data_IF_844843432155
#
_entry.id   IF_844843432155
#
_cell.length_a   1.000
_cell.length_b   1.000
_cell.length_c   1.000
_cell.angle_alpha   90.00
_cell.angle_beta   90.00
_cell.angle_gamma   90.00
#
_symmetry.space_group_name_H-M   'P 1'
#
loop_
_entity.id
_entity.type
_entity.pdbx_description
1 polymer ?
#
# COMPACT_ATOMS: atom_id res chain seq x y z
N UNK A 1 -4.92 -14.77 -6.20
CA UNK A 1 -3.63 -15.45 -5.67
C UNK A 1 -2.81 -14.24 -5.55
N UNK A 2 -2.27 -13.25 -6.43
CA UNK A 2 -1.16 -12.22 -6.25
C UNK A 2 -1.68 -11.35 -5.05
N UNK A 3 -2.50 -10.91 -4.58
CA UNK A 3 -3.36 -9.87 -3.53
C UNK A 3 -2.90 -10.64 -2.32
N UNK A 4 -2.97 -11.97 -2.21
CA UNK A 4 -2.51 -12.57 -1.09
C UNK A 4 -0.79 -12.74 -0.73
N UNK A 5 -0.27 -12.76 -1.96
CA UNK A 5 1.06 -12.90 -2.01
C UNK A 5 1.94 -11.49 -1.37
N UNK A 6 1.52 -10.32 -2.02
CA UNK A 6 1.80 -9.07 -1.59
C UNK A 6 1.52 -8.84 0.06
N UNK A 7 0.25 -9.06 0.83
CA UNK A 7 -0.04 -9.39 1.84
C UNK A 7 0.33 -10.08 2.91
N UNK A 8 1.20 -11.40 2.32
CA UNK A 8 1.70 -12.05 2.68
C UNK A 8 2.76 -11.86 3.20
N UNK A 9 3.48 -11.42 2.10
CA UNK A 9 5.01 -10.63 2.47
C UNK A 9 5.39 -9.44 3.19
N UNK A 10 4.39 -8.49 3.62
CA UNK A 10 3.73 -7.42 4.43
C UNK A 10 4.36 -7.88 5.99
N UNK A 11 3.63 -9.58 5.92
CA UNK A 11 2.99 -10.41 6.98
C UNK A 11 4.43 -11.29 7.52
N UNK A 12 5.10 -11.68 6.58
CA UNK A 12 6.00 -12.88 6.75
C UNK A 12 6.61 -12.05 7.37
N UNK A 13 7.39 -10.59 7.49
CA UNK A 13 8.69 -10.28 8.34
C UNK A 13 8.22 -9.86 9.74
N UNK A 14 7.02 -9.99 9.56
CA UNK A 14 6.40 -9.39 11.01
C UNK A 14 7.01 -10.75 11.91
N UNK A 15 5.85 -11.90 10.71
CA UNK A 15 6.12 -13.32 11.62
C UNK A 15 7.42 -13.50 12.10
N UNK A 16 8.11 -13.79 11.18
CA UNK A 16 9.66 -13.74 11.40
C UNK A 16 10.32 -13.04 12.25
N UNK A 17 10.64 -12.01 12.39
CA UNK A 17 10.62 -11.33 13.64
C UNK A 17 9.90 -11.76 15.31
N UNK A 18 8.89 -12.01 15.05
CA UNK A 18 7.91 -13.01 16.41
C UNK A 18 8.60 -14.12 16.66
N UNK A 19 8.53 -15.15 15.55
CA UNK A 19 9.52 -16.69 15.33
C UNK A 19 10.31 -16.21 15.67
N UNK A 20 11.10 -15.88 15.64
CA UNK A 20 12.77 -15.34 15.48
C UNK A 20 13.08 -14.77 17.33
N UNK A 21 12.23 -14.16 17.58
CA UNK A 21 12.45 -13.21 19.51
C UNK A 21 12.21 -14.85 20.15
N UNK A 22 11.18 -16.10 19.58
CA UNK A 22 11.25 -17.03 21.09
C UNK A 22 12.51 -17.62 20.75
N UNK A 23 13.08 -17.82 19.69
CA UNK A 23 14.61 -18.43 19.06
C UNK A 23 15.41 -17.70 19.12
N UNK A 24 15.66 -16.51 20.18
CA UNK A 24 16.35 -15.42 20.33
C UNK A 24 17.80 -15.78 20.41
N UNK A 25 17.84 -16.24 21.93
CA UNK A 25 18.94 -17.02 22.40
C UNK A 25 20.10 -18.04 21.90
N UNK A 26 19.34 -18.46 20.19
CA UNK A 26 20.00 -19.40 19.79
C UNK A 26 20.40 -18.93 18.67
N UNK A 27 19.93 -17.54 18.22
CA UNK A 27 20.62 -16.99 16.67
C UNK A 27 20.58 -15.53 16.92
N UNK A 28 21.19 -14.93 17.99
CA UNK A 28 21.28 -13.29 18.10
C UNK A 28 21.54 -12.69 16.74
N UNK A 29 22.35 -13.32 15.71
CA UNK A 29 22.86 -12.12 14.91
C UNK A 29 21.77 -12.27 13.80
N UNK A 30 21.20 -13.25 13.36
CA UNK A 30 19.27 -13.42 12.84
C UNK A 30 18.58 -12.77 13.25
N UNK A 31 18.11 -12.84 14.52
CA UNK A 31 17.21 -11.81 15.38
C UNK A 31 17.73 -10.16 14.73
N UNK A 32 18.93 -9.91 14.95
CA UNK A 32 18.92 -8.61 14.67
C UNK A 32 18.99 -8.24 13.03
N UNK A 33 19.81 -8.76 11.97
CA UNK A 33 19.29 -8.88 10.90
C UNK A 33 17.69 -8.68 10.33
N UNK A 34 17.22 -9.59 11.14
CA UNK A 34 15.92 -9.27 10.21
C UNK A 34 15.03 -8.36 10.91
N UNK A 35 15.69 -7.50 12.73
CA UNK A 35 15.10 -6.39 12.77
C UNK A 35 15.81 -5.03 12.13
N UNK A 36 16.73 -4.93 11.38
CA UNK A 36 18.01 -4.22 10.40
C UNK A 36 16.66 -3.99 9.06
N UNK A 37 16.45 -5.04 8.21
CA UNK A 37 16.03 -5.77 7.30
C UNK A 37 14.16 -4.83 7.10
N UNK A 38 13.76 -5.33 8.48
CA UNK A 38 12.23 -4.93 8.68
C UNK A 38 12.51 -3.03 8.96
N UNK A 39 13.22 -2.59 9.24
CA UNK A 39 13.15 -1.25 9.62
C UNK A 39 13.76 -0.51 8.84
N UNK A 40 14.69 -0.93 7.78
CA UNK A 40 15.45 -0.32 6.22
C UNK A 40 13.85 -0.89 5.61
N UNK A 41 13.03 -1.20 5.11
CA UNK A 41 11.98 -1.44 4.15
C UNK A 41 10.69 -0.54 4.87
N UNK A 42 10.62 -0.50 6.35
CA UNK A 42 9.48 0.50 6.82
C UNK A 42 9.96 1.47 6.82
N UNK A 43 11.29 2.31 6.81
CA UNK A 43 11.74 3.33 6.17
C UNK A 43 11.77 3.92 4.76
N UNK A 44 12.16 2.60 4.04
CA UNK A 44 12.19 3.20 2.48
C UNK A 44 10.31 3.24 2.34
N UNK A 45 9.56 2.13 3.01
CA UNK A 45 7.94 3.12 2.65
C UNK A 45 7.68 4.01 3.13
N UNK A 46 8.19 4.39 3.78
CA UNK A 46 7.72 5.60 5.12
C UNK A 46 7.92 6.89 4.10
N UNK A 47 9.65 6.82 2.99
CA UNK A 47 9.81 7.75 2.70
C UNK A 47 9.29 7.74 1.39
N UNK A 48 8.93 6.52 0.50
CA UNK A 48 8.01 6.65 -0.72
C UNK A 48 6.84 6.69 -0.12
N UNK A 49 6.01 7.24 0.53
CA UNK A 49 4.76 7.76 1.08
C UNK A 49 4.94 9.36 1.31
N UNK A 50 6.08 9.72 1.81
CA UNK A 50 6.58 10.63 1.88
C UNK A 50 6.68 11.99 0.48
N UNK A 51 7.51 11.31 -0.39
CA UNK A 51 7.71 11.46 -1.48
C UNK A 51 6.43 11.58 -2.96
N UNK A 52 5.76 10.95 -2.47
CA UNK A 52 4.08 11.35 -2.69
C UNK A 52 3.62 12.22 -2.39
N UNK A 53 2.96 12.44 -1.28
CA UNK A 53 2.16 13.88 -0.58
C UNK A 53 3.22 15.06 -0.90
N UNK A 54 4.77 14.92 -0.86
CA UNK A 54 5.26 15.87 -1.49
C UNK A 54 5.13 16.41 -2.94
N UNK A 55 4.65 15.45 -4.16
CA UNK A 55 4.38 16.05 -4.99
C UNK A 55 5.23 15.33 -6.15
N UNK A 56 7.02 14.61 -5.09
CA UNK A 56 7.95 14.09 -6.38
C UNK A 56 7.16 13.01 -7.25
N UNK A 57 6.11 12.48 -7.09
CA UNK A 57 6.06 11.47 -7.71
C UNK A 57 4.21 12.07 -8.81
N UNK A 58 4.54 12.95 -9.57
CA UNK A 58 3.65 13.87 -10.92
C UNK A 58 3.50 12.54 -11.86
N UNK A 59 3.84 11.89 -12.15
CA UNK A 59 3.53 10.47 -12.76
C UNK A 59 2.53 9.29 -12.40
N UNK A 60 2.02 9.19 -10.92
CA UNK A 60 1.43 8.44 -10.44
C UNK A 60 0.35 9.61 -9.78
N UNK A 61 -0.60 8.55 -9.51
CA UNK A 61 -2.14 9.13 -9.04
C UNK A 61 -2.72 8.27 -7.79
N UNK A 62 -2.82 8.18 -6.81
CA UNK A 62 -3.02 7.18 -6.03
C UNK A 62 -4.95 7.46 -5.68
N UNK A 63 -5.64 6.43 -5.61
CA UNK A 63 -7.24 6.73 -5.31
C UNK A 63 -7.52 5.46 -4.07
N UNK A 64 -8.85 5.57 -3.81
CA UNK A 64 -9.30 4.76 -2.29
C UNK A 64 -9.84 3.55 -3.31
N UNK A 65 -9.40 2.66 -2.65
CA UNK A 65 -10.43 1.00 -2.81
C UNK A 65 -10.81 0.78 -1.53
N UNK A 66 -11.72 -0.58 -1.75
CA UNK A 66 -12.92 -1.05 -0.50
C UNK A 66 -12.31 -1.24 0.71
N UNK A 67 -10.77 -1.82 0.23
CA UNK A 67 -9.67 -2.62 1.21
C UNK A 67 -9.28 -1.65 2.01
N UNK A 68 -8.93 0.10 1.65
CA UNK A 68 -8.19 0.54 1.89
C UNK A 68 -8.59 0.92 3.85
N UNK A 69 -9.67 1.35 4.05
CA UNK A 69 -10.12 0.81 5.45
C UNK A 69 -9.60 -0.17 6.34
N UNK A 70 -9.77 -1.66 5.12
CA UNK A 70 -9.34 -2.73 6.62
C UNK A 70 -8.13 -2.43 6.65
N UNK A 71 -7.01 -2.43 5.48
CA UNK A 71 -5.21 -2.29 6.32
C UNK A 71 -5.14 -1.41 6.82
N UNK A 72 -5.88 -0.16 6.75
CA UNK A 72 -5.25 0.68 7.97
C UNK A 72 -5.93 0.16 9.39
N UNK A 73 -7.30 -0.08 9.55
CA UNK A 73 -7.43 -0.71 10.73
C UNK A 73 -6.67 -1.34 11.29
N UNK A 74 -6.44 -2.61 10.68
CA UNK A 74 -5.60 -4.02 10.63
C UNK A 74 -4.22 -3.68 11.22
N UNK A 75 -3.40 -2.42 10.48
CA UNK A 75 -2.33 -1.99 11.06
C UNK A 75 -2.40 -1.51 12.46
N UNK A 76 -3.17 -0.56 12.50
CA UNK A 76 -3.76 0.44 13.55
C UNK A 76 -4.05 -0.91 14.59
N UNK A 77 -4.64 -1.60 14.94
CA UNK A 77 -5.15 -2.79 15.60
C UNK A 77 -4.43 -3.52 15.88
N UNK A 78 -2.98 -4.05 15.17
CA UNK A 78 -1.86 -4.34 15.52
C UNK A 78 -0.86 -4.17 16.64
N UNK A 79 -0.74 -2.46 15.74
CA UNK A 79 0.36 -1.83 16.68
C UNK A 79 -0.08 -1.73 18.07
N UNK A 80 -1.63 -1.51 18.29
CA UNK A 80 -2.06 -1.38 19.63
C UNK A 80 -1.95 -2.82 20.45
N UNK A 81 -2.45 -3.28 19.66
CA UNK A 81 -2.10 -5.32 20.64
C UNK A 81 -1.11 -5.59 20.60
N UNK A 82 0.49 -4.74 20.09
CA UNK A 82 1.77 -5.05 20.25
C UNK A 82 1.96 -4.43 21.27
N UNK A 83 1.91 -3.52 21.42
CA UNK A 83 2.24 -2.24 22.51
C UNK A 83 1.59 -2.62 23.94
N UNK A 84 0.38 -2.66 23.89
CA UNK A 84 -0.13 -3.29 25.26
C UNK A 84 0.45 -4.59 25.52
N UNK A 85 0.40 -5.79 24.87
CA UNK A 85 1.52 -6.50 24.82
C UNK A 85 2.84 -6.81 25.78
N UNK A 86 3.18 -5.68 24.97
CA UNK A 86 4.81 -5.45 24.97
C UNK A 86 4.59 -4.83 26.58
N UNK A 87 4.07 -4.20 26.91
CA UNK A 87 3.67 -2.91 28.12
C UNK A 87 3.49 -4.23 29.40
N UNK A 88 2.19 -4.83 28.92
CA UNK A 88 2.40 -6.19 29.53
C UNK A 88 3.61 -6.80 30.28
N UNK A 89 4.07 -7.32 29.36
CA UNK A 89 5.44 -7.94 29.12
C UNK A 89 6.42 -7.45 30.57
N UNK A 90 6.60 -6.44 30.02
CA UNK A 90 7.80 -5.37 31.09
C UNK A 90 7.07 -5.82 32.24
N UNK A 91 5.47 -4.99 32.30
CA UNK A 91 4.92 -5.28 33.89
C UNK A 91 5.28 -6.11 34.67
N UNK A 92 5.23 -7.68 33.93
CA UNK A 92 4.22 -9.00 34.71
C UNK A 92 5.42 -10.13 34.49
N UNK A 93 6.18 -9.46 33.27
CA UNK A 93 7.19 -10.68 33.01
C UNK A 93 8.81 -10.55 33.46
N UNK A 94 9.31 -11.29 34.34
CA UNK A 94 11.15 -10.34 34.56
C UNK A 94 11.83 -11.28 34.12
N UNK A 95 11.41 -11.89 33.30
CA UNK A 95 13.00 -12.93 32.21
C UNK A 95 13.02 -13.22 30.78
N UNK A 96 12.45 -11.36 30.43
CA UNK A 96 12.40 -11.17 29.10
C UNK A 96 12.12 -9.56 29.13
N UNK A 97 12.26 -9.41 30.26
CA UNK A 97 12.06 -7.74 30.10
C UNK A 97 12.36 -6.38 28.96
N UNK A 98 14.22 -7.06 28.18
CA UNK A 98 14.74 -6.35 27.29
C UNK A 98 13.84 -6.21 25.67
N UNK A 99 12.93 -7.24 25.51
CA UNK A 99 12.54 -7.13 24.36
C UNK A 99 10.82 -6.50 24.81
N UNK A 100 10.51 -6.04 25.54
CA UNK A 100 9.53 -5.05 25.83
C UNK A 100 9.46 -3.69 25.21
N UNK A 101 10.62 -2.69 25.65
CA UNK A 101 10.78 -1.67 24.76
C UNK A 101 10.98 -1.92 23.10
N UNK A 102 12.01 -2.60 22.76
CA UNK A 102 11.45 -2.82 21.14
C UNK A 102 10.11 -3.17 20.60
N UNK A 103 9.17 -3.89 21.22
CA UNK A 103 7.67 -4.39 20.79
C UNK A 103 7.45 -3.19 20.84
N UNK A 104 6.87 -2.17 21.79
CA UNK A 104 6.72 -0.54 22.12
C UNK A 104 6.74 -0.17 20.76
N UNK A 105 8.12 0.08 20.37
CA UNK A 105 8.33 1.23 19.44
C UNK A 105 8.11 0.44 17.80
N UNK A 106 7.87 -0.67 18.18
CA UNK A 106 7.47 -1.53 16.79
C UNK A 106 5.31 -1.48 16.83
N UNK A 107 4.80 -1.00 17.80
CA UNK A 107 4.02 -0.84 18.18
C UNK A 107 3.38 0.03 17.48
N UNK A 108 4.31 1.44 17.94
CA UNK A 108 4.00 2.63 18.12
C UNK A 108 4.15 2.90 16.06
N UNK A 109 5.11 2.15 16.10
CA UNK A 109 5.26 2.26 14.28
C UNK A 109 4.61 1.99 13.63
N UNK A 110 3.80 1.12 13.80
CA UNK A 110 2.92 0.33 13.15
C UNK A 110 1.74 1.15 13.23
N UNK A 111 0.96 1.72 14.51
CA UNK A 111 -0.20 2.91 14.50
C UNK A 111 0.30 3.77 13.57
N UNK A 112 1.59 4.74 13.93
CA UNK A 112 1.81 5.56 12.95
C UNK A 112 1.76 5.55 11.09
N UNK A 113 2.66 4.17 11.23
CA UNK A 113 2.31 3.92 9.49
C UNK A 113 0.77 3.54 9.07
N UNK A 114 0.09 2.97 9.74
CA UNK A 114 -1.49 3.07 9.41
C UNK A 114 -2.10 4.07 9.46
N UNK A 115 -1.53 5.47 10.20
CA UNK A 115 -2.42 6.42 10.18
C UNK A 115 -1.77 7.22 9.24
N UNK A 116 -0.78 6.87 8.07
CA UNK A 116 0.17 7.37 7.51
C UNK A 116 -0.31 6.65 6.00
N UNK A 117 -0.69 5.82 6.19
CA UNK A 117 -1.47 4.87 4.96
C UNK A 117 -1.94 5.66 3.95
N UNK A 118 -1.35 5.20 2.47
CA UNK A 118 -1.68 6.13 1.80
C UNK A 118 -2.67 5.24 0.73
N UNK A 119 -3.67 5.42 0.00
CA UNK A 119 -4.86 4.97 -0.52
C UNK A 119 -3.83 3.65 -1.49
N UNK A 120 -4.38 2.72 -2.01
CA UNK A 120 -4.19 1.41 -2.45
C UNK A 120 -4.11 1.25 -3.96
N UNK A 121 -5.16 2.43 -4.27
CA UNK A 121 -5.01 2.41 -5.94
C UNK A 121 -4.33 3.03 -6.62
N UNK A 122 -3.56 2.87 -7.72
CA UNK A 122 -2.80 3.67 -7.83
C UNK A 122 -2.28 3.23 -9.38
N UNK A 123 -2.29 4.43 -9.82
CA UNK A 123 -2.40 4.61 -11.74
C UNK A 123 -0.97 5.28 -12.03
N UNK A 124 0.19 4.27 -12.27
CA UNK A 124 1.32 5.27 -13.03
C UNK A 124 1.34 5.09 -14.38
N UNK A 125 2.15 6.31 -14.70
CA UNK A 125 2.45 6.80 -15.99
C UNK A 125 4.15 6.23 -16.22
N UNK A 126 4.25 5.40 -17.28
CA UNK A 126 5.61 5.59 -17.63
C UNK A 126 5.63 6.03 -19.30
N UNK A 127 6.81 6.30 -19.40
CA UNK A 127 7.41 6.91 -20.79
C UNK A 127 6.38 6.64 -21.96
N UNK A 128 5.46 4.99 -22.27
CA UNK A 128 4.66 4.50 -22.97
C UNK A 128 3.33 3.55 -22.52
N UNK A 129 3.59 3.10 -21.01
CA UNK A 129 2.68 2.81 -20.90
C UNK A 129 1.80 3.08 -19.63
N UNK A 130 0.86 2.91 -19.22
CA UNK A 130 -0.14 3.17 -18.39
C UNK A 130 -0.23 1.80 -17.53
N UNK A 131 -0.23 1.95 -16.10
CA UNK A 131 -0.10 0.96 -14.80
C UNK A 131 -0.92 1.27 -14.37
N UNK A 132 -1.85 0.38 -14.09
CA UNK A 132 -3.31 0.16 -13.26
C UNK A 132 -2.86 -0.93 -12.00
N UNK A 133 -3.42 -0.56 -10.80
CA UNK A 133 -3.05 -1.42 -9.72
C UNK A 133 -4.02 -2.62 -9.73
N UNK A 134 -3.00 -3.64 -9.59
CA UNK A 134 -4.36 -4.82 -9.86
C UNK A 134 -5.01 -5.30 -11.48
N UNK A 135 -4.65 -4.98 -12.51
CA UNK A 135 -4.12 -4.82 -13.40
C UNK A 135 -2.95 -5.88 -14.21
N UNK A 136 -2.56 -6.66 -14.66
CA UNK A 136 -1.30 -7.74 -14.92
C UNK A 136 -0.45 -6.86 -16.01
N UNK A 137 -1.22 -6.92 -16.73
CA UNK A 137 -0.34 -5.63 -18.19
C UNK A 137 -0.38 -4.41 -18.00
N UNK A 138 0.60 -3.86 -18.87
CA UNK A 138 1.28 -2.75 -18.64
C UNK A 138 0.56 -2.25 -19.93
N UNK A 139 -0.20 -1.13 -20.26
CA UNK A 139 -1.49 -0.65 -21.67
C UNK A 139 -0.50 0.28 -22.26
N UNK A 140 -0.02 0.16 -23.38
CA UNK A 140 0.59 1.16 -24.28
C UNK A 140 -0.37 2.73 -24.12
N UNK A 141 0.14 3.39 -23.96
CA UNK A 141 -0.95 4.76 -24.32
C UNK A 141 -1.13 4.91 -25.42
N UNK A 142 -0.41 4.86 -26.62
CA UNK A 142 -0.80 5.04 -27.83
C UNK A 142 -1.98 4.12 -28.28
N UNK A 143 -2.04 2.89 -27.52
CA UNK A 143 -3.25 1.45 -28.06
C UNK A 143 -4.47 2.36 -27.19
N UNK A 144 -4.79 2.78 -26.22
CA UNK A 144 -5.58 3.48 -25.72
C UNK A 144 -6.99 4.00 -26.70
N UNK A 145 -7.87 3.36 -26.53
CA UNK A 145 -9.33 3.56 -27.26
C UNK A 145 -10.40 4.38 -26.29
N UNK A 146 -10.13 4.16 -25.01
CA UNK A 146 -11.79 4.87 -24.23
C UNK A 146 -11.29 4.11 -22.87
N UNK A 147 -11.54 5.23 -21.93
CA UNK A 147 -11.35 4.99 -20.26
C UNK A 147 -12.33 5.41 -19.89
N UNK A 148 -13.19 4.35 -18.51
CA UNK A 148 -14.38 5.14 -18.17
C UNK A 148 -13.69 4.76 -16.65
N UNK A 149 -14.68 5.97 -15.78
CA UNK A 149 -13.99 5.97 -14.48
C UNK A 149 -15.55 5.87 -13.88
N UNK A 150 -15.98 4.90 -12.98
CA UNK A 150 -17.18 4.30 -12.17
C UNK A 150 -16.84 4.20 -11.26
N UNK A 151 -18.07 4.47 -10.28
CA UNK A 151 -17.29 4.76 -9.12
C UNK A 151 -16.74 3.32 -8.24
N UNK A 152 -17.11 2.32 -8.54
CA UNK A 152 -16.45 1.00 -8.36
C UNK A 152 -15.54 0.57 -8.97
N UNK A 153 -15.42 1.07 -10.54
CA UNK A 153 -13.90 0.48 -11.22
C UNK A 153 -13.46 1.32 -12.47
N UNK A 154 -12.63 1.43 -12.76
CA UNK A 154 -11.71 1.88 -13.76
C UNK A 154 -11.68 0.87 -14.85
N UNK A 155 -12.21 0.90 -16.56
CA UNK A 155 -12.10 0.59 -17.13
C UNK A 155 -11.41 1.24 -18.21
N UNK A 156 -10.34 0.63 -18.93
CA UNK A 156 -9.73 0.60 -20.08
C UNK A 156 -10.13 -0.37 -21.27
N UNK A 157 -10.19 0.69 -22.11
CA UNK A 157 -10.34 -0.47 -23.68
C UNK A 157 -8.95 -0.21 -24.54
N UNK A 158 -8.56 -1.10 -25.38
CA UNK A 158 -7.47 -1.49 -26.24
C UNK A 158 -8.11 -1.25 -27.73
N UNK A 159 -7.34 -0.83 -29.08
CA UNK A 159 -7.77 -0.52 -30.24
C UNK A 159 -7.66 -1.75 -31.02
N UNK A 160 -7.75 -3.43 -29.95
CA UNK A 160 -7.77 -4.50 -30.62
C UNK A 160 -9.14 -5.07 -29.36
N UNK A 161 -10.02 -4.57 -29.07
CA UNK A 161 -11.20 -4.47 -28.17
C UNK A 161 -11.09 -4.99 -26.75
N UNK A 162 -9.40 -5.12 -26.70
CA UNK A 162 -9.14 -5.53 -25.25
C UNK A 162 -10.23 -4.77 -24.14
N UNK A 163 -10.42 -5.09 -23.39
CA UNK A 163 -11.18 -4.58 -22.09
C UNK A 163 -10.81 -4.94 -21.15
N UNK A 164 -9.52 -4.07 -20.10
CA UNK A 164 -9.24 -4.10 -18.91
C UNK A 164 -9.79 -3.71 -18.04
N UNK A 165 -10.24 -4.02 -16.79
CA UNK A 165 -11.20 -3.69 -15.65
C UNK A 165 -10.14 -3.36 -14.31
N UNK A 166 -10.33 -2.59 -13.78
CA UNK A 166 -9.51 -2.46 -12.00
C UNK A 166 -10.81 -2.68 -11.32
N UNK A 167 -11.35 -3.34 -10.51
CA UNK A 167 -12.49 -3.51 -9.62
C UNK A 167 -12.40 -3.18 -8.43
N UNK A 168 -13.23 -2.95 -7.28
CA UNK A 168 -13.27 -3.21 -5.96
C UNK A 168 -12.80 -1.23 -5.26
N UNK A 169 -12.85 -0.20 -6.26
CA UNK A 169 -12.85 0.86 -5.94
C UNK A 169 -13.49 1.72 -5.69
N UNK A 170 -13.59 2.37 -4.58
CA UNK A 170 -14.30 3.53 -4.25
C UNK A 170 -14.01 5.00 -4.46
N UNK A 171 -14.54 5.58 -5.44
CA UNK A 171 -14.37 6.87 -5.70
C UNK A 171 -15.04 7.76 -5.71
N UNK A 172 -15.24 8.78 -5.16
CA UNK A 172 -15.77 9.92 -4.75
C UNK A 172 -15.98 11.02 -6.09
N UNK A 173 -16.50 11.97 -5.94
CA UNK A 173 -16.82 12.90 -7.15
C UNK A 173 -15.50 13.28 -7.51
N UNK A 174 -14.56 13.65 -6.36
CA UNK A 174 -13.35 14.78 -6.15
C UNK A 174 -12.59 14.09 -7.03
N UNK A 175 -12.42 12.74 -6.42
CA UNK A 175 -11.31 11.70 -6.43
C UNK A 175 -11.36 11.42 -8.29
N UNK A 176 -12.81 10.82 -8.74
CA UNK A 176 -12.51 10.54 -10.17
C UNK A 176 -12.54 11.80 -11.03
N UNK A 177 -12.77 12.79 -10.69
CA UNK A 177 -12.42 14.06 -11.37
C UNK A 177 -10.70 15.05 -11.51
N UNK A 178 -10.01 14.37 -10.00
CA UNK A 178 -9.10 14.04 -9.78
C UNK A 178 -8.05 13.03 -11.14
N UNK A 179 -8.66 12.16 -11.07
CA UNK A 179 -8.00 11.06 -12.11
C UNK A 179 -8.12 11.56 -13.50
N UNK A 180 -9.13 11.90 -13.83
CA UNK A 180 -9.80 12.42 -15.09
C UNK A 180 -8.77 13.37 -15.38
N UNK A 181 -8.41 14.52 -14.83
CA UNK A 181 -7.70 15.71 -14.79
C UNK A 181 -6.32 15.24 -14.88
N UNK A 182 -5.81 13.93 -14.33
CA UNK A 182 -4.66 13.37 -14.26
C UNK A 182 -4.17 12.94 -15.61
N UNK A 183 -5.54 12.30 -15.84
CA UNK A 183 -5.31 11.23 -17.85
C UNK A 183 -5.27 12.63 -18.70
N UNK A 184 -6.11 13.66 -18.61
CA UNK A 184 -6.22 14.89 -19.83
C UNK A 184 -4.82 15.33 -19.64
N UNK A 185 -4.05 15.88 -18.21
CA UNK A 185 -2.86 16.54 -18.24
C UNK A 185 -1.91 15.44 -19.16
N UNK A 186 -1.88 14.29 -18.58
CA UNK A 186 -0.82 13.67 -19.03
C UNK A 186 -0.78 12.85 -20.50
N UNK A 187 -1.78 12.40 -20.81
CA UNK A 187 -2.09 11.33 -21.87
C UNK A 187 -2.65 12.04 -23.06
N UNK A 188 -2.94 13.49 -22.77
CA UNK A 188 -3.83 14.63 -23.74
C UNK A 188 -5.05 13.96 -24.69
N UNK A 189 -5.70 12.82 -24.29
CA UNK A 189 -6.78 12.93 -24.96
C UNK A 189 -8.13 12.59 -23.86
N UNK A 190 -8.28 13.96 -24.14
CA UNK A 190 -9.93 14.18 -23.09
C UNK A 190 -11.17 13.50 -24.11
N UNK A 191 -10.94 13.22 -25.10
CA UNK A 191 -11.77 12.52 -25.78
C UNK A 191 -12.61 10.84 -25.21
N UNK A 192 -11.58 10.19 -24.87
CA UNK A 192 -11.77 9.19 -24.64
C UNK A 192 -11.93 8.25 -23.35
N UNK A 193 -12.14 9.90 -22.35
CA UNK A 193 -12.37 10.07 -20.82
C UNK A 193 -13.47 10.06 -20.80
N UNK A 194 -14.37 8.63 -20.60
CA UNK A 194 -15.94 8.81 -19.90
C UNK A 194 -15.66 8.79 -17.89
N UNK A 195 -16.55 9.94 -17.55
CA UNK A 195 -16.57 10.00 -15.60
C UNK A 195 -18.00 10.07 -15.54
N UNK A 196 -18.39 8.85 -14.85
CA UNK A 196 -19.79 8.00 -14.74
C UNK A 196 -19.99 8.72 -13.57
N UNK A 197 -18.72 8.95 -12.41
CA UNK A 197 -18.80 9.47 -11.18
C UNK A 197 -19.63 10.88 -10.85
N UNK A 198 -20.80 11.04 -10.92
CA UNK A 198 -21.87 11.78 -10.06
C UNK A 198 -21.88 12.99 -8.59
#
# INVERSE_FOLDING_TARGET
MKKFKKIVLDVIPMVAVIAVSTASDKYPFVFKALICLWAAWFLYTTLNNLLYRVGVKENEIRYHTINDNYHKYFQIGIGIALTVLSICTWLWITTRKDFAPIGVVIGLLLIVAGLLELPRGEMKLRTDSLILSGVPDEIGKDALTGIVIEEDRITLTHTRGEVVSQEMLRLDPKTATAIEQFLVVRIGCGEIIKNNVG
#
